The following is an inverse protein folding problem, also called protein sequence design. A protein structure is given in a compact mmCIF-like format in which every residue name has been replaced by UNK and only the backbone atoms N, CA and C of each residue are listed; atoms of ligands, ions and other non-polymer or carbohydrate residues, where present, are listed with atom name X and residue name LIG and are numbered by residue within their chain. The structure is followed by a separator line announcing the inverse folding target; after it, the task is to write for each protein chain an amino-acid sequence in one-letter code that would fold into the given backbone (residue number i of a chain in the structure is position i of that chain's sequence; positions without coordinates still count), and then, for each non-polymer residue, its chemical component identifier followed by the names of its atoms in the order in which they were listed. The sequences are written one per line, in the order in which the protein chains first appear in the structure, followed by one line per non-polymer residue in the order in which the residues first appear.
data_IF_460899020792
#
_entry.id   IF_460899020792
#
_cell.length_a   1.000
_cell.length_b   1.000
_cell.length_c   1.000
_cell.angle_alpha   90.00
_cell.angle_beta   90.00
_cell.angle_gamma   90.00
#
_symmetry.space_group_name_H-M   'P 1'
#
loop_
_entity.id
_entity.type
_entity.pdbx_description
1 polymer ?
#
# COMPACT_ATOMS: atom_id res chain seq x y z
N UNK A 1 14.49 11.36 13.76
CA UNK A 1 14.18 9.94 13.46
C UNK A 1 12.76 10.28 13.53
N UNK A 2 12.89 9.47 12.03
CA UNK A 2 10.82 9.32 11.55
C UNK A 2 10.19 8.28 11.81
N UNK A 3 9.75 8.44 12.58
CA UNK A 3 9.04 7.03 13.66
C UNK A 3 8.03 7.11 12.31
N UNK A 4 8.77 5.48 11.71
CA UNK A 4 7.99 4.53 10.54
C UNK A 4 6.50 4.10 11.21
N UNK A 5 5.77 5.21 10.62
CA UNK A 5 4.49 4.75 11.02
C UNK A 5 3.82 3.53 10.65
N UNK A 6 3.45 2.50 11.61
CA UNK A 6 2.89 1.38 11.58
C UNK A 6 2.06 1.02 10.75
N UNK A 7 1.10 0.67 9.59
CA UNK A 7 -0.22 0.33 9.25
C UNK A 7 -0.86 -0.14 10.65
N UNK A 8 -2.31 0.24 10.50
CA UNK A 8 -3.18 -0.30 11.43
C UNK A 8 -3.37 -1.64 10.80
N UNK A 9 -4.27 -2.88 11.59
CA UNK A 9 -4.68 -3.94 10.80
C UNK A 9 -5.77 -3.87 9.84
N UNK A 10 -6.42 -2.83 9.92
CA UNK A 10 -7.33 -2.56 8.69
C UNK A 10 -6.90 -2.32 7.60
N UNK A 11 -5.75 -1.26 7.83
CA UNK A 11 -4.93 -1.11 6.27
C UNK A 11 -4.17 -2.20 5.50
N UNK A 12 -3.30 -2.72 7.19
CA UNK A 12 -2.63 -4.49 6.52
C UNK A 12 -3.72 -5.51 5.82
N UNK A 13 -4.82 -5.45 6.51
CA UNK A 13 -5.76 -6.76 5.89
C UNK A 13 -6.15 -5.91 4.55
N UNK A 14 -6.39 -4.55 4.29
CA UNK A 14 -6.64 -3.99 3.05
C UNK A 14 -5.30 -4.41 2.15
N UNK A 15 -4.20 -4.08 2.49
CA UNK A 15 -3.22 -4.15 1.56
C UNK A 15 -2.59 -5.57 1.45
N UNK A 16 -2.97 -6.55 2.26
CA UNK A 16 -3.09 -8.19 1.80
C UNK A 16 -4.09 -7.95 0.89
N UNK A 17 -5.10 -8.07 1.27
CA UNK A 17 -6.30 -7.96 0.14
C UNK A 17 -6.02 -7.62 -1.07
N UNK A 18 -5.45 -6.33 -1.46
CA UNK A 18 -5.63 -5.72 -2.68
C UNK A 18 -4.25 -6.65 -3.40
N UNK A 19 -3.45 -6.66 -2.77
CA UNK A 19 -2.09 -7.43 -3.14
C UNK A 19 -2.22 -9.18 -3.54
N UNK A 20 -3.32 -9.76 -2.77
CA UNK A 20 -3.28 -10.88 -3.75
C UNK A 20 -4.64 -10.95 -5.10
N UNK A 21 -5.32 -10.07 -4.40
CA UNK A 21 -5.96 -9.90 -6.06
C UNK A 21 -5.09 -9.25 -7.29
N UNK A 22 -4.29 -7.98 -7.09
CA UNK A 22 -3.65 -7.24 -8.45
C UNK A 22 -2.80 -8.15 -8.61
N UNK A 23 -1.45 -8.53 -8.09
CA UNK A 23 -0.21 -9.04 -7.99
C UNK A 23 0.07 -9.93 -7.18
N UNK A 24 -0.50 -10.91 -6.73
CA UNK A 24 -0.07 -12.31 -5.57
C UNK A 24 1.75 -12.81 -5.68
N UNK A 25 2.38 -12.35 -6.82
CA UNK A 25 3.55 -12.36 -6.51
C UNK A 25 4.31 -11.52 -5.95
N UNK A 26 3.51 -10.51 -5.35
CA UNK A 26 3.96 -9.30 -4.30
C UNK A 26 3.44 -9.49 -2.97
N UNK A 27 3.10 -10.69 -2.48
CA UNK A 27 2.75 -11.09 -1.16
C UNK A 27 3.86 -11.26 -0.22
N UNK A 28 4.55 -11.63 -0.25
CA UNK A 28 5.94 -12.52 0.50
C UNK A 28 6.65 -10.79 0.61
N UNK A 29 6.61 -9.92 -0.14
CA UNK A 29 7.09 -7.91 0.00
C UNK A 29 6.20 -7.61 1.32
N UNK A 30 4.43 -8.01 0.77
CA UNK A 30 3.90 -7.18 2.24
C UNK A 30 3.84 -7.86 3.22
N UNK A 31 4.33 -9.01 3.21
CA UNK A 31 4.27 -9.88 4.94
C UNK A 31 5.63 -9.14 4.96
N UNK A 32 6.80 -9.10 4.51
CA UNK A 32 7.98 -8.29 5.25
C UNK A 32 7.83 -6.94 5.25
N UNK A 33 7.04 -6.14 5.00
CA UNK A 33 6.31 -5.12 5.27
C UNK A 33 5.96 -4.74 6.42
N UNK A 34 4.86 -5.81 6.74
CA UNK A 34 3.86 -5.55 7.80
C UNK A 34 4.76 -6.05 8.85
N UNK A 35 5.36 -7.17 8.88
CA UNK A 35 6.71 -7.81 9.47
C UNK A 35 7.60 -6.14 10.32
N UNK A 36 7.70 -5.39 9.32
CA UNK A 36 8.65 -4.45 9.47
C UNK A 36 10.00 -4.81 9.63
N UNK A 37 10.48 -5.47 8.69
CA UNK A 37 11.59 -5.69 8.39
C UNK A 37 12.31 -4.52 7.09
N UNK A 38 13.83 -5.15 6.90
CA UNK A 38 13.68 -4.07 5.67
C UNK A 38 13.63 -4.28 4.87
N UNK A 39 13.26 -3.62 3.62
CA UNK A 39 12.60 -3.67 2.41
C UNK A 39 13.15 -2.61 1.54
N UNK A 40 13.85 -3.26 0.49
CA UNK A 40 14.44 -2.70 -0.68
C UNK A 40 13.14 -1.52 -1.20
N UNK A 41 13.32 0.19 -2.01
CA UNK A 41 13.01 0.82 -2.09
C UNK A 41 12.30 0.38 -3.77
N UNK A 42 12.91 -0.30 -4.32
CA UNK A 42 12.04 -0.89 -5.60
C UNK A 42 11.16 -1.86 -5.08
N UNK A 43 10.61 -2.76 -4.01
CA UNK A 43 10.24 -3.80 -3.91
C UNK A 43 8.47 -2.64 -3.71
N UNK A 44 8.70 -1.68 -2.75
CA UNK A 44 7.81 -0.56 -1.68
C UNK A 44 7.01 0.24 -3.19
N UNK A 45 8.01 0.64 -4.12
CA UNK A 45 7.44 0.96 -5.28
C UNK A 45 6.31 -0.26 -6.02
N UNK A 46 7.10 -0.94 -6.08
CA UNK A 46 5.90 -2.31 -6.59
C UNK A 46 4.70 -2.45 -5.72
N UNK A 47 4.94 -2.23 -4.83
CA UNK A 47 3.21 -2.51 -3.67
C UNK A 47 2.49 -1.26 -4.00
N UNK A 48 3.32 0.05 -4.23
CA UNK A 48 2.03 1.39 -4.13
C UNK A 48 1.89 1.22 -5.85
N UNK A 49 2.64 0.53 -6.56
CA UNK A 49 2.19 0.75 -8.16
C UNK A 49 0.96 -0.23 -8.07
N UNK A 50 1.13 -1.41 -7.29
CA UNK A 50 -0.42 -2.38 -7.52
C UNK A 50 -1.46 -1.48 -7.16
N UNK A 51 -1.63 -1.17 -5.88
CA UNK A 51 -2.31 0.17 -5.34
C UNK A 51 -3.06 1.01 -6.39
N UNK A 52 -1.87 1.91 -6.80
CA UNK A 52 -3.06 2.98 -7.77
C UNK A 52 -3.19 2.17 -8.67
N UNK A 53 -2.99 0.96 -9.36
CA UNK A 53 -4.14 0.25 -10.41
C UNK A 53 -5.19 0.28 -9.19
N UNK A 54 -5.61 -0.39 -8.61
CA UNK A 54 -6.55 -0.55 -7.62
C UNK A 54 -7.07 0.86 -7.29
N UNK A 55 -6.87 1.70 -7.00
CA UNK A 55 -7.12 3.43 -6.80
C UNK A 55 -8.10 3.09 -7.93
N UNK A 56 -7.14 3.37 -8.98
CA UNK A 56 -7.98 3.93 -10.57
C UNK A 56 -8.92 2.65 -11.13
N UNK A 57 -8.74 1.55 -10.43
CA UNK A 57 -10.30 0.76 -10.92
C UNK A 57 -11.50 0.58 -10.07
N UNK A 58 -11.04 0.74 -8.81
CA UNK A 58 -12.32 0.70 -7.79
C UNK A 58 -12.38 1.86 -6.84
N UNK A 59 -11.34 2.54 -6.84
CA UNK A 59 -11.27 3.58 -5.37
C UNK A 59 -12.25 5.01 -5.80
N UNK A 60 -12.76 5.06 -7.32
CA UNK A 60 -13.65 6.76 -7.49
C UNK A 60 -14.76 6.27 -7.84
N UNK A 61 -16.02 7.06 -7.38
CA UNK A 61 -17.27 7.19 -7.77
C UNK A 61 -17.36 7.54 -9.10
N UNK A 62 -18.77 7.30 -9.62
CA UNK A 62 -19.39 7.85 -10.62
C UNK A 62 -19.38 9.05 -11.16
N UNK A 63 -18.34 9.99 -10.00
CA UNK A 63 -18.51 11.11 -10.14
C UNK A 63 -16.79 11.32 -10.30
N UNK A 64 -15.67 10.73 -10.72
CA UNK A 64 -14.62 10.70 -10.65
C UNK A 64 -13.98 10.82 -9.08
N UNK A 65 -14.58 10.89 -8.02
CA UNK A 65 -14.45 11.08 -6.85
C UNK A 65 -13.91 10.16 -5.73
N UNK A 66 -12.99 10.10 -5.26
CA UNK A 66 -12.28 9.03 -4.37
C UNK A 66 -13.64 8.55 -2.71
N UNK A 67 -13.75 7.23 -3.67
CA UNK A 67 -14.99 6.38 -2.54
C UNK A 67 -14.44 5.89 -1.42
N UNK A 68 -15.33 5.75 -0.43
CA UNK A 68 -14.61 5.09 0.89
C UNK A 68 -13.02 4.25 0.55
N UNK A 69 -13.50 3.09 0.04
CA UNK A 69 -12.05 1.94 -0.32
C UNK A 69 -11.26 2.75 -1.20
N UNK A 70 -11.52 4.27 -2.09
CA UNK A 70 -10.29 4.82 -2.86
C UNK A 70 -9.52 5.86 -1.21
N UNK A 71 -9.94 6.37 -0.56
CA UNK A 71 -9.61 7.02 0.50
C UNK A 71 -8.63 6.18 1.64
N UNK A 72 -8.70 4.70 1.41
CA UNK A 72 -8.03 3.79 2.41
C UNK A 72 -6.82 3.47 1.87
N UNK A 73 -7.18 3.55 0.20
CA UNK A 73 -6.02 3.23 -0.42
C UNK A 73 -4.99 4.06 -0.75
N UNK A 74 -5.67 5.49 -1.27
CA UNK A 74 -4.51 6.82 -0.97
C UNK A 74 -3.91 6.72 0.41
N UNK A 75 -4.77 6.76 1.57
CA UNK A 75 -3.42 6.84 2.77
C UNK A 75 -2.91 5.30 3.11
N UNK A 76 -3.10 4.57 2.19
CA UNK A 76 -2.16 3.32 2.44
C UNK A 76 -0.62 3.78 0.98
N UNK A 77 -0.83 4.71 -0.15
CA UNK A 77 0.09 4.97 -0.46
C UNK A 77 0.98 6.06 0.12
N UNK A 78 0.46 6.90 0.89
CA UNK A 78 1.19 7.69 1.52
C UNK A 78 2.04 7.59 2.63
N UNK A 79 1.66 6.02 3.43
CA UNK A 79 2.18 6.05 4.19
C UNK A 79 3.31 5.09 3.98
N UNK A 80 3.49 4.33 2.78
CA UNK A 80 4.36 3.24 1.20
C UNK A 80 5.13 4.89 1.26
N UNK A 81 4.78 5.96 0.58
CA UNK A 81 5.85 7.52 0.48
C UNK A 81 6.59 7.11 1.40
N UNK A 82 6.35 7.61 2.70
CA UNK A 82 7.21 7.99 3.85
C UNK A 82 8.20 6.77 4.29
N UNK A 83 7.87 5.37 4.02
CA UNK A 83 8.85 4.51 4.11
C UNK A 83 9.83 4.00 2.67
N UNK A 84 9.40 4.39 1.65
CA UNK A 84 10.42 4.42 0.44
C UNK A 84 11.03 5.49 0.57
N UNK A 85 10.78 6.75 1.12
CA UNK A 85 12.01 7.70 2.07
C UNK A 85 12.99 7.43 2.88
N UNK A 86 12.43 6.18 3.93
CA UNK A 86 13.61 6.43 4.61
C UNK A 86 14.56 4.93 4.24
N UNK A 87 14.00 4.07 3.21
CA UNK A 87 14.78 3.21 2.61
C UNK A 87 16.44 3.99 1.46
N UNK A 88 16.47 4.27 1.96
CA UNK A 88 18.29 4.46 1.56
C UNK A 88 19.15 3.75 2.73
#
# INVERSE_FOLDING_TARGET
MTDVQQLSDEQAALLREVIAWTRPQLTHIVELLLAGGPIARADITAVRTSLGYELYASGVDGSYEPNARGRQIEALIDVLDVRAEAAF
#
